data_IF_225875299879
#
_entry.id   IF_225875299879
#
_cell.length_a   1.000
_cell.length_b   1.000
_cell.length_c   1.000
_cell.angle_alpha   90.00
_cell.angle_beta   90.00
_cell.angle_gamma   90.00
#
_symmetry.space_group_name_H-M   'P 1'
#
loop_
_entity.id
_entity.type
_entity.pdbx_description
1 polymer ?
#
# COMPACT_ATOMS: atom_id res chain seq x y z
N UNK A 1 24.22 35.68 25.64
CA UNK A 1 23.95 36.50 24.63
C UNK A 1 22.54 36.81 24.63
N UNK A 2 22.08 37.88 24.61
CA UNK A 2 20.65 38.38 25.35
C UNK A 2 19.73 38.00 24.27
N UNK A 3 18.66 37.27 24.05
CA UNK A 3 17.30 36.51 23.50
C UNK A 3 16.98 38.05 23.16
N UNK A 4 17.21 38.85 22.19
CA UNK A 4 16.36 39.68 21.39
C UNK A 4 14.86 39.47 21.14
N UNK A 5 13.78 39.77 22.04
CA UNK A 5 12.56 38.66 21.57
C UNK A 5 12.29 39.65 20.56
N UNK A 6 11.87 38.93 19.33
CA UNK A 6 11.20 39.50 17.72
C UNK A 6 9.86 40.18 18.05
N UNK A 7 9.19 39.78 19.26
CA UNK A 7 7.94 40.39 19.50
C UNK A 7 7.61 40.50 21.03
N UNK A 8 6.93 41.76 20.90
CA UNK A 8 6.21 42.14 22.73
C UNK A 8 4.87 41.54 22.75
N UNK A 9 5.16 41.42 24.25
CA UNK A 9 3.62 40.92 24.51
C UNK A 9 2.52 40.68 23.57
N UNK A 10 2.49 41.72 23.70
CA UNK A 10 0.78 42.79 22.98
C UNK A 10 0.68 42.38 21.28
N UNK A 11 1.55 42.36 20.56
CA UNK A 11 1.82 41.72 19.21
C UNK A 11 1.44 40.29 19.63
N UNK A 12 2.38 39.52 20.59
CA UNK A 12 2.07 38.03 20.43
C UNK A 12 0.73 37.80 21.33
N UNK A 13 0.09 38.61 21.44
CA UNK A 13 -1.39 37.87 22.10
C UNK A 13 -2.37 38.58 21.26
N UNK A 14 -1.96 39.17 20.22
CA UNK A 14 -3.14 39.63 19.16
C UNK A 14 -3.20 38.50 18.18
N UNK A 15 -2.07 38.18 17.96
CA UNK A 15 -1.41 36.95 16.87
C UNK A 15 -1.94 35.60 17.26
N UNK A 16 -2.12 35.34 18.24
CA UNK A 16 -2.62 34.17 19.57
C UNK A 16 -4.19 34.20 19.51
N UNK A 17 -4.95 35.19 19.57
CA UNK A 17 -6.29 35.47 19.43
C UNK A 17 -6.66 35.36 18.50
N UNK A 18 -6.36 35.64 17.32
CA UNK A 18 -6.72 35.70 15.84
C UNK A 18 -6.36 34.21 15.33
N UNK A 19 -5.38 33.48 16.09
CA UNK A 19 -5.36 32.13 15.50
C UNK A 19 -5.41 30.92 16.14
N UNK A 20 -6.11 30.18 15.38
CA UNK A 20 -6.59 28.82 15.88
C UNK A 20 -5.16 27.40 16.07
N UNK A 21 -4.47 27.86 15.59
CA UNK A 21 -3.40 26.75 15.58
C UNK A 21 -2.32 27.16 15.45
N UNK A 22 -1.06 26.19 16.34
CA UNK A 22 0.24 27.15 16.40
C UNK A 22 0.88 27.11 14.72
N UNK A 23 0.78 26.52 13.89
CA UNK A 23 0.83 26.29 12.83
C UNK A 23 0.54 27.86 12.11
N UNK A 24 -0.58 28.38 12.65
CA UNK A 24 -0.88 29.73 11.75
C UNK A 24 -0.37 31.34 12.66
N UNK A 25 -0.02 30.67 14.02
CA UNK A 25 0.10 31.56 14.61
C UNK A 25 2.04 31.86 13.83
N UNK A 26 2.67 30.80 13.82
CA UNK A 26 3.59 30.62 12.97
C UNK A 26 3.57 31.67 11.48
N UNK A 27 2.86 31.19 10.84
CA UNK A 27 2.31 31.32 9.45
C UNK A 27 2.17 33.59 9.81
N UNK A 28 1.32 33.70 11.02
CA UNK A 28 1.24 35.24 10.95
C UNK A 28 2.46 36.27 11.62
N UNK A 29 3.44 35.48 11.98
CA UNK A 29 4.60 35.58 12.52
C UNK A 29 5.51 35.80 11.19
N UNK A 30 5.40 35.30 10.93
CA UNK A 30 6.10 35.65 9.14
C UNK A 30 7.32 34.42 9.25
N UNK A 31 6.91 33.23 9.86
CA UNK A 31 7.63 31.95 9.88
C UNK A 31 6.74 30.76 9.53
N UNK A 32 8.31 30.22 8.74
CA UNK A 32 7.64 28.55 8.11
C UNK A 32 7.23 27.88 9.94
N UNK A 33 6.40 26.97 9.02
CA UNK A 33 5.42 25.89 10.37
C UNK A 33 6.34 24.68 10.67
N UNK A 34 7.41 24.93 11.44
CA UNK A 34 8.69 23.71 11.57
C UNK A 34 8.75 23.48 13.06
N UNK A 35 9.21 22.37 13.45
CA UNK A 35 9.17 22.17 15.22
C UNK A 35 10.04 23.06 15.70
N UNK A 36 10.91 23.48 14.92
CA UNK A 36 11.81 24.34 16.07
C UNK A 36 10.86 25.71 16.07
N UNK A 37 10.10 26.90 14.96
CA UNK A 37 9.51 27.82 15.06
C UNK A 37 8.23 27.42 15.92
N UNK A 38 7.46 25.83 16.38
CA UNK A 38 6.58 25.32 16.85
C UNK A 38 6.98 25.93 18.63
N UNK A 39 8.10 25.68 19.08
CA UNK A 39 9.01 25.25 20.10
C UNK A 39 8.86 27.17 20.81
N UNK A 40 9.50 27.61 19.78
CA UNK A 40 9.52 29.50 19.80
C UNK A 40 8.40 29.96 20.38
N UNK A 41 7.33 29.09 19.60
CA UNK A 41 5.82 29.98 19.65
C UNK A 41 4.81 29.40 21.35
N UNK A 42 5.51 27.98 21.29
CA UNK A 42 5.28 27.39 22.72
C UNK A 42 5.74 28.30 23.91
N UNK A 43 7.27 28.78 23.57
CA UNK A 43 7.42 29.60 24.74
C UNK A 43 6.91 30.93 24.75
N UNK A 44 6.82 31.24 23.86
CA UNK A 44 6.39 32.91 24.30
C UNK A 44 4.76 32.48 24.93
N UNK A 45 3.82 31.45 24.57
CA UNK A 45 2.57 31.63 25.21
C UNK A 45 2.81 31.27 26.47
N UNK A 46 3.93 30.14 27.09
CA UNK A 46 4.41 29.75 28.44
C UNK A 46 4.62 31.04 28.87
N UNK A 47 5.17 31.83 28.82
CA UNK A 47 6.46 32.95 29.05
C UNK A 47 4.84 33.97 29.34
N UNK A 48 4.20 34.53 28.26
CA UNK A 48 3.57 34.92 27.99
C UNK A 48 2.03 35.14 29.28
N UNK A 49 1.75 33.90 29.26
CA UNK A 49 0.42 33.14 29.99
C UNK A 49 -0.42 33.36 28.95
N UNK A 50 -0.93 33.39 27.79
CA UNK A 50 -1.32 33.66 26.70
C UNK A 50 -2.58 32.09 26.90
N UNK A 51 -3.45 32.68 26.82
CA UNK A 51 -4.85 31.47 26.56
C UNK A 51 -5.09 31.05 25.10
N UNK A 52 -4.59 29.71 25.33
CA UNK A 52 -4.37 28.65 24.05
C UNK A 52 -6.13 28.07 23.67
N UNK A 53 -7.02 27.84 24.35
CA UNK A 53 -8.12 26.81 24.77
C UNK A 53 -8.48 26.90 23.70
N UNK A 54 -8.47 28.31 23.18
CA UNK A 54 -9.83 27.98 21.61
C UNK A 54 -8.81 27.10 20.80
N UNK A 55 -7.78 26.91 21.14
CA UNK A 55 -6.91 25.99 19.56
C UNK A 55 -7.68 24.74 19.29
N UNK A 56 -8.07 24.53 18.26
CA UNK A 56 -8.69 23.36 18.03
C UNK A 56 -7.40 22.20 17.42
N UNK A 57 -6.07 22.60 16.89
CA UNK A 57 -5.43 21.78 16.00
C UNK A 57 -5.54 22.14 14.69
N UNK A 58 -6.66 22.02 13.92
CA UNK A 58 -7.08 22.24 12.57
C UNK A 58 -8.34 23.18 12.31
N UNK A 59 -7.95 23.70 11.66
CA UNK A 59 -9.04 24.89 11.24
C UNK A 59 -10.32 24.32 11.01
N UNK A 60 -10.85 23.19 10.30
CA UNK A 60 -11.40 22.40 10.62
C UNK A 60 -12.35 21.66 11.56
N UNK A 61 -11.69 21.60 12.76
CA UNK A 61 -12.84 21.36 13.79
C UNK A 61 -12.84 22.36 14.58
N UNK A 62 -13.18 23.76 14.11
CA UNK A 62 -13.42 25.44 14.94
C UNK A 62 -15.05 24.60 14.78
N UNK A 63 -15.58 24.41 15.56
CA UNK A 63 -17.18 24.52 15.75
C UNK A 63 -17.83 22.60 15.98
N UNK A 64 -16.27 21.91 15.70
CA UNK A 64 -16.50 20.41 15.56
C UNK A 64 -16.70 19.91 16.80
N UNK A 65 -17.73 20.15 18.22
CA UNK A 65 -18.06 19.54 19.16
C UNK A 65 -18.57 18.41 19.21
N UNK A 66 -18.72 17.86 17.69
CA UNK A 66 -19.63 16.12 17.08
C UNK A 66 -18.71 15.15 16.99
N UNK A 67 -17.49 15.42 16.74
CA UNK A 67 -16.33 14.07 16.68
C UNK A 67 -16.46 13.61 17.83
N UNK A 68 -16.71 13.70 18.58
CA UNK A 68 -16.28 12.83 20.29
C UNK A 68 -16.72 11.93 20.82
N UNK A 69 -18.13 11.87 20.22
CA UNK A 69 -19.05 11.00 21.20
C UNK A 69 -19.93 9.99 19.84
N UNK A 70 -19.23 10.03 18.52
CA UNK A 70 -20.38 8.63 17.89
C UNK A 70 -19.19 7.27 18.11
N UNK A 71 -19.43 6.88 19.49
CA UNK A 71 -18.91 5.40 20.09
C UNK A 71 -20.04 4.92 19.86
N UNK A 72 -20.33 4.64 18.56
CA UNK A 72 -21.09 3.14 18.17
C UNK A 72 -21.04 1.81 19.42
N UNK A 73 -22.04 1.64 19.63
CA UNK A 73 -22.15 0.50 20.63
C UNK A 73 -21.69 -0.47 20.43
N UNK A 74 -20.87 -1.97 21.26
CA UNK A 74 -20.29 -3.15 20.65
C UNK A 74 -21.58 -4.01 19.94
N UNK A 75 -23.09 -3.61 19.98
CA UNK A 75 -24.02 -4.72 20.04
C UNK A 75 -24.40 -3.98 18.22
N UNK A 76 -24.28 -2.91 18.08
CA UNK A 76 -24.38 -2.62 16.73
C UNK A 76 -23.89 -2.99 15.97
N UNK A 77 -22.23 -4.04 16.17
CA UNK A 77 -22.07 -4.75 15.34
C UNK A 77 -22.46 -6.32 15.25
N UNK A 78 -22.92 -6.64 16.38
CA UNK A 78 -23.01 -7.62 16.70
C UNK A 78 -24.45 -8.62 15.49
N UNK A 79 -24.12 -8.01 14.21
CA UNK A 79 -25.19 -8.96 13.46
C UNK A 79 -24.22 -8.91 11.96
N UNK A 80 -25.21 -9.84 11.32
CA UNK A 80 -24.40 -10.51 9.87
C UNK A 80 -24.29 -9.76 9.24
N UNK A 81 -23.81 -9.55 8.23
CA UNK A 81 -23.15 -8.27 7.13
C UNK A 81 -22.60 -7.63 7.88
N UNK A 82 -22.13 -7.03 8.87
CA UNK A 82 -21.43 -6.25 9.45
C UNK A 82 -19.69 -5.68 9.25
N UNK A 83 -19.72 -5.13 8.88
CA UNK A 83 -17.50 -4.89 8.54
C UNK A 83 -16.83 -4.03 9.64
N UNK A 84 -15.95 -4.90 10.78
CA UNK A 84 -15.42 -3.99 11.46
C UNK A 84 -14.01 -4.65 11.85
N UNK A 85 -13.28 -2.85 11.74
CA UNK A 85 -11.53 -3.69 12.45
C UNK A 85 -11.67 -4.25 13.74
N UNK A 86 -11.33 -6.09 13.15
CA UNK A 86 -10.50 -6.99 14.42
C UNK A 86 -10.43 -6.32 15.66
N UNK A 87 -9.61 -5.57 15.85
CA UNK A 87 -9.23 -4.44 16.69
C UNK A 87 -10.18 -3.53 17.56
N UNK A 88 -11.02 -3.10 16.82
CA UNK A 88 -11.66 -2.81 17.27
C UNK A 88 -12.63 -3.35 18.26
N UNK A 89 -13.61 -4.18 17.52
CA UNK A 89 -14.17 -5.50 17.98
C UNK A 89 -13.63 -5.97 18.83
N UNK A 90 -12.73 -6.01 19.54
CA UNK A 90 -11.91 -6.91 20.32
C UNK A 90 -11.65 -6.13 21.66
N UNK A 91 -11.24 -4.54 21.56
CA UNK A 91 -11.35 -3.92 22.65
C UNK A 91 -12.71 -3.18 23.11
N UNK A 92 -13.60 -3.17 22.13
CA UNK A 92 -15.21 -3.27 22.38
C UNK A 92 -15.67 -4.69 23.14
N UNK A 93 -15.48 -6.03 23.17
CA UNK A 93 -16.20 -6.81 23.15
C UNK A 93 -15.46 -7.22 25.07
N UNK A 94 -14.18 -6.58 24.79
CA UNK A 94 -13.96 -6.78 26.33
C UNK A 94 -14.33 -5.74 27.29
N UNK A 95 -14.25 -4.62 27.02
CA UNK A 95 -14.90 -3.03 27.37
C UNK A 95 -16.17 -3.09 28.21
N UNK A 96 -16.98 -3.99 27.26
CA UNK A 96 -18.35 -4.37 27.50
C UNK A 96 -18.42 -5.75 28.18
N UNK A 97 -17.52 -6.49 28.44
CA UNK A 97 -17.81 -7.55 29.79
C UNK A 97 -17.95 -8.89 28.56
N UNK A 98 -18.59 -8.84 27.22
CA UNK A 98 -18.97 -9.77 26.54
C UNK A 98 -18.18 -11.33 26.41
N UNK A 99 -16.60 -10.73 26.62
CA UNK A 99 -15.67 -11.64 26.33
C UNK A 99 -14.68 -10.98 27.43
N UNK A 100 -13.99 -12.22 28.09
CA UNK A 100 -12.83 -11.93 28.38
C UNK A 100 -11.26 -11.57 28.21
N UNK A 101 -10.52 -10.90 28.36
CA UNK A 101 -8.91 -10.50 27.90
C UNK A 101 -8.22 -11.67 28.00
N UNK A 102 -8.83 -12.87 27.65
CA UNK A 102 -7.99 -14.38 27.82
C UNK A 102 -8.39 -15.19 26.28
N UNK A 103 -7.69 -15.85 25.82
CA UNK A 103 -7.92 -16.75 24.71
C UNK A 103 -8.53 -17.67 25.11
N UNK A 104 -9.72 -17.85 24.08
CA UNK A 104 -10.28 -18.73 24.75
C UNK A 104 -9.75 -20.44 24.03
N UNK A 105 -8.84 -20.52 23.19
CA UNK A 105 -8.13 -22.07 23.55
C UNK A 105 -7.06 -22.23 24.19
N UNK A 106 -6.33 -21.71 24.27
CA UNK A 106 -4.92 -21.80 25.69
C UNK A 106 -5.17 -21.52 26.84
N UNK A 107 -6.41 -20.50 26.86
CA UNK A 107 -6.81 -20.39 28.49
C UNK A 107 -5.73 -18.86 28.92
N UNK A 108 -4.60 -18.58 28.41
CA UNK A 108 -3.39 -17.79 28.62
C UNK A 108 -4.00 -16.79 28.63
N UNK A 109 -3.63 -15.74 29.83
CA UNK A 109 -3.90 -14.37 29.72
C UNK A 109 -2.60 -13.79 29.42
N UNK A 110 -1.53 -14.11 30.23
CA UNK A 110 -0.28 -13.26 30.03
C UNK A 110 0.58 -13.93 29.10
N UNK A 111 1.37 -13.38 29.07
CA UNK A 111 2.80 -13.58 27.95
C UNK A 111 3.94 -12.63 28.69
N UNK A 112 5.34 -13.36 28.88
CA UNK A 112 6.60 -12.33 29.22
C UNK A 112 6.19 -11.50 30.55
N UNK A 113 4.77 -11.60 31.19
CA UNK A 113 4.69 -10.49 32.23
C UNK A 113 3.53 -9.53 31.72
N UNK A 114 3.08 -9.72 30.54
CA UNK A 114 2.17 -8.28 29.81
C UNK A 114 1.15 -9.28 29.39
N UNK A 115 -0.18 -8.71 29.72
CA UNK A 115 -1.18 -8.90 28.63
C UNK A 115 -1.10 -9.71 27.30
N UNK A 116 -1.69 -10.66 27.47
CA UNK A 116 -1.46 -11.55 25.65
C UNK A 116 -2.38 -10.97 24.71
N UNK A 117 -1.32 -10.67 23.68
CA UNK A 117 -2.22 -10.19 22.84
C UNK A 117 -3.22 -11.41 22.08
N UNK A 118 -4.26 -10.67 21.99
CA UNK A 118 -5.67 -11.51 21.09
C UNK A 118 -6.06 -10.82 20.15
N UNK A 119 -6.84 -11.83 19.28
CA UNK A 119 -7.04 -11.54 18.20
C UNK A 119 -8.51 -11.90 17.98
N UNK A 120 -9.23 -11.35 17.10
CA UNK A 120 -10.42 -11.77 17.04
C UNK A 120 -10.28 -13.15 15.78
N UNK A 121 -11.17 -14.47 16.04
CA UNK A 121 -11.38 -15.14 15.35
C UNK A 121 -12.96 -15.57 15.09
N UNK A 122 -13.44 -15.51 13.22
CA UNK A 122 -14.75 -16.06 12.93
C UNK A 122 -14.39 -17.63 12.34
N UNK A 123 -15.13 -18.18 13.22
CA UNK A 123 -15.62 -19.92 13.25
C UNK A 123 -15.95 -20.56 11.80
N UNK A 124 -16.38 -19.29 11.30
CA UNK A 124 -17.04 -19.89 10.03
C UNK A 124 -15.80 -18.75 8.79
N UNK A 125 -15.03 -18.40 9.07
CA UNK A 125 -14.25 -17.60 8.26
C UNK A 125 -14.91 -16.56 7.63
N UNK A 126 -15.85 -16.10 7.66
CA UNK A 126 -16.56 -14.77 6.97
C UNK A 126 -16.46 -13.94 8.21
N UNK A 127 -15.61 -12.46 7.66
CA UNK A 127 -15.31 -11.63 8.03
C UNK A 127 -16.18 -10.55 8.33
N UNK A 128 -17.39 -10.65 8.02
CA UNK A 128 -18.28 -10.02 8.47
C UNK A 128 -19.99 -10.65 9.14
N UNK A 129 -19.14 -11.53 9.83
CA UNK A 129 -20.46 -12.24 10.34
C UNK A 129 -20.06 -11.86 11.99
N UNK A 130 -20.85 -10.97 12.79
CA UNK A 130 -19.89 -10.41 14.00
C UNK A 130 -20.84 -11.13 14.94
N UNK A 131 -21.56 -11.74 14.97
CA UNK A 131 -22.58 -12.51 15.91
C UNK A 131 -21.34 -13.23 16.89
N UNK A 132 -22.12 -12.89 18.47
CA UNK A 132 -21.01 -13.04 19.60
C UNK A 132 -20.68 -14.83 19.30
N UNK A 133 -21.64 -15.82 19.45
CA UNK A 133 -21.48 -16.97 18.57
C UNK A 133 -20.01 -17.52 17.39
N UNK A 134 -19.92 -16.79 17.32
CA UNK A 134 -19.31 -16.71 15.49
C UNK A 134 -18.14 -16.38 16.03
N UNK A 135 -17.98 -15.75 16.86
CA UNK A 135 -16.63 -15.10 17.46
C UNK A 135 -15.98 -15.73 18.89
N UNK A 136 -14.53 -15.68 18.38
CA UNK A 136 -13.46 -16.08 19.51
C UNK A 136 -12.51 -15.16 19.38
N UNK A 137 -12.06 -14.83 20.81
CA UNK A 137 -10.87 -14.50 21.05
C UNK A 137 -9.35 -15.06 21.57
N UNK A 138 -8.61 -15.29 20.57
CA UNK A 138 -7.49 -16.05 19.92
C UNK A 138 -5.96 -15.39 20.07
N UNK A 139 -5.32 -16.02 20.98
CA UNK A 139 -3.76 -15.41 20.99
C UNK A 139 -3.34 -15.66 19.52
N UNK A 140 -2.25 -14.91 18.75
CA UNK A 140 -1.27 -15.07 17.71
C UNK A 140 -1.03 -16.52 17.85
N UNK A 141 -0.56 -17.36 18.38
CA UNK A 141 0.02 -19.12 18.16
C UNK A 141 -1.25 -19.75 17.79
N UNK A 142 -2.24 -19.75 18.81
CA UNK A 142 -3.59 -20.46 18.46
C UNK A 142 -4.12 -20.14 17.20
N UNK A 143 -4.28 -18.68 17.02
CA UNK A 143 -5.08 -18.10 15.74
C UNK A 143 -4.24 -18.96 14.41
N UNK A 144 -2.89 -19.19 14.43
CA UNK A 144 -2.16 -19.24 13.24
C UNK A 144 -2.49 -20.89 13.23
N UNK A 145 -3.05 -21.46 13.99
CA UNK A 145 -3.50 -22.55 14.17
C UNK A 145 -4.73 -23.20 13.93
N UNK A 146 -5.51 -22.31 13.27
CA UNK A 146 -6.77 -22.30 12.43
C UNK A 146 -6.88 -22.72 11.31
N UNK A 147 -8.12 -23.07 10.53
CA UNK A 147 -8.28 -23.61 9.07
C UNK A 147 -8.27 -22.41 8.20
N UNK A 148 -9.05 -21.41 9.15
CA UNK A 148 -9.07 -20.04 8.05
C UNK A 148 -7.75 -18.62 8.20
N UNK A 149 -7.37 -19.70 9.15
CA UNK A 149 -5.68 -18.34 8.99
C UNK A 149 -5.06 -18.21 8.01
N UNK A 150 -4.69 -16.91 8.15
CA UNK A 150 -4.04 -16.25 6.82
C UNK A 150 -4.45 -16.70 5.34
N UNK A 151 -5.64 -17.28 5.04
CA UNK A 151 -6.68 -17.40 3.80
C UNK A 151 -5.93 -18.81 3.71
N UNK A 152 -5.77 -19.61 4.58
CA UNK A 152 -6.00 -20.69 4.31
C UNK A 152 -6.81 -21.78 3.49
N UNK A 153 -7.89 -21.22 4.22
CA UNK A 153 -9.40 -21.77 3.37
C UNK A 153 -9.78 -21.44 2.09
N UNK A 154 -9.19 -20.63 1.43
CA UNK A 154 -10.00 -19.44 0.09
C UNK A 154 -8.31 -20.60 -0.66
N UNK A 155 -9.70 -21.53 -1.27
CA UNK A 155 -9.64 -22.70 -2.21
C UNK A 155 -10.14 -21.20 -3.72
N UNK A 156 -9.25 -20.42 -3.61
CA UNK A 156 -8.72 -19.42 -4.92
C UNK A 156 -8.04 -20.08 -5.73
N UNK A 157 -8.64 -21.32 -6.48
CA UNK A 157 -8.15 -21.82 -7.65
C UNK A 157 -8.69 -21.06 -8.68
N UNK A 158 -7.54 -19.75 -8.85
CA UNK A 158 -7.41 -18.61 -9.89
C UNK A 158 -8.45 -19.27 -11.14
N UNK A 159 -9.89 -19.02 -11.54
CA UNK A 159 -10.38 -19.36 -12.84
C UNK A 159 -9.72 -18.80 -13.76
N UNK A 160 -9.06 -19.69 -14.80
CA UNK A 160 -8.13 -19.43 -15.81
C UNK A 160 -8.94 -18.56 -16.70
N UNK A 161 -8.71 -17.86 -17.31
CA UNK A 161 -9.13 -16.39 -18.14
C UNK A 161 -8.51 -16.71 -19.52
N UNK A 162 -9.49 -16.81 -20.59
CA UNK A 162 -9.54 -17.03 -21.86
C UNK A 162 -8.94 -15.77 -22.65
N UNK A 163 -8.56 -15.82 -23.83
CA UNK A 163 -8.10 -14.54 -24.67
C UNK A 163 -9.58 -14.49 -25.81
N UNK A 164 -10.33 -13.30 -25.30
CA UNK A 164 -11.32 -13.02 -26.20
C UNK A 164 -11.32 -13.55 -27.58
N UNK A 165 -10.27 -13.02 -27.93
CA UNK A 165 -10.32 -13.37 -29.92
C UNK A 165 -9.78 -14.99 -30.11
N UNK A 166 -9.10 -15.48 -28.90
CA UNK A 166 -7.89 -17.10 -29.97
C UNK A 166 -8.21 -18.18 -28.67
N UNK A 167 -8.90 -17.90 -27.32
CA UNK A 167 -9.47 -18.59 -26.70
C UNK A 167 -7.84 -19.20 -25.82
N UNK A 168 -6.87 -18.71 -26.10
CA UNK A 168 -5.96 -19.30 -25.31
C UNK A 168 -5.61 -18.85 -23.46
N UNK A 169 -5.38 -19.42 -22.15
CA UNK A 169 -5.09 -18.73 -21.11
C UNK A 169 -4.33 -17.75 -21.42
N UNK A 170 -5.11 -16.95 -20.81
CA UNK A 170 -3.82 -15.74 -20.43
C UNK A 170 -3.22 -15.54 -19.20
N UNK A 171 -2.37 -15.01 -18.87
CA UNK A 171 -1.25 -15.51 -17.90
C UNK A 171 -1.77 -13.81 -16.58
N UNK A 172 -2.40 -12.73 -16.93
CA UNK A 172 -2.66 -11.80 -16.48
C UNK A 172 -4.52 -11.35 -16.09
N UNK A 173 -4.61 -11.28 -14.53
CA UNK A 173 -6.11 -11.18 -14.29
C UNK A 173 -7.44 -10.23 -15.28
N UNK A 174 -6.11 -9.16 -15.31
CA UNK A 174 -7.03 -7.94 -16.28
C UNK A 174 -6.95 -7.97 -17.83
N UNK A 175 -6.35 -8.84 -18.43
CA UNK A 175 -6.30 -9.07 -19.70
C UNK A 175 -7.07 -9.07 -20.28
N UNK A 176 -7.44 -8.65 -21.76
CA UNK A 176 -8.48 -9.29 -22.62
C UNK A 176 -8.24 -9.89 -24.11
N UNK A 177 -6.74 -9.90 -23.93
CA UNK A 177 -6.31 -10.19 -24.88
C UNK A 177 -4.84 -10.85 -24.43
N UNK A 178 -4.54 -11.87 -25.72
CA UNK A 178 -3.30 -12.70 -25.38
C UNK A 178 -2.41 -11.39 -26.28
N UNK A 179 -1.12 -11.98 -25.96
CA UNK A 179 0.14 -10.88 -26.62
C UNK A 179 0.09 -10.48 -28.28
N UNK A 180 0.01 -12.41 -28.62
CA UNK A 180 -0.17 -11.95 -30.31
C UNK A 180 -1.56 -11.49 -30.68
N UNK A 181 -3.23 -11.64 -30.22
CA UNK A 181 -3.64 -10.94 -30.68
C UNK A 181 -4.26 -9.53 -30.16
N UNK A 182 -3.62 -9.01 -28.90
CA UNK A 182 -3.23 -7.77 -29.07
C UNK A 182 -2.13 -6.82 -30.19
N UNK A 183 -1.06 -7.45 -30.32
CA UNK A 183 -0.34 -6.58 -31.01
C UNK A 183 -1.00 -6.82 -32.83
N UNK A 184 -1.58 -7.66 -32.85
CA UNK A 184 -2.44 -7.80 -34.02
C UNK A 184 -3.29 -6.46 -34.08
N UNK A 185 -4.30 -6.55 -33.28
CA UNK A 185 -5.60 -5.12 -32.86
C UNK A 185 -4.76 -3.85 -32.80
N UNK A 186 -3.63 -3.82 -32.18
CA UNK A 186 -2.57 -2.04 -32.18
C UNK A 186 -1.69 -2.26 -33.55
N UNK A 187 -2.30 -3.06 -35.00
CA UNK A 187 -1.31 -2.91 -35.96
C UNK A 187 0.34 -2.83 -35.95
N UNK A 188 0.70 -3.46 -35.19
CA UNK A 188 2.25 -3.53 -34.54
C UNK A 188 2.13 -4.82 -35.56
N UNK A 189 2.37 -5.16 -36.85
CA UNK A 189 2.80 -6.00 -37.67
C UNK A 189 3.89 -5.42 -38.65
N UNK A 190 4.65 -4.49 -38.45
CA UNK A 190 6.10 -4.16 -39.46
C UNK A 190 7.12 -4.04 -38.62
N UNK A 191 7.79 -5.17 -39.52
CA UNK A 191 9.68 -5.29 -38.91
C UNK A 191 10.04 -4.27 -39.69
N UNK A 192 11.11 -3.41 -38.67
CA UNK A 192 11.59 -2.13 -39.26
C UNK A 192 12.57 -2.00 -40.05
N UNK A 193 12.69 -3.27 -40.82
CA UNK A 193 13.92 -3.59 -41.69
C UNK A 193 13.72 -5.18 -42.54
N UNK A 194 13.78 -4.28 -43.53
CA UNK A 194 13.84 -5.99 -44.65
C UNK A 194 15.07 -7.02 -44.28
N UNK A 195 14.33 -8.23 -43.19
CA UNK A 195 15.20 -9.19 -42.98
C UNK A 195 15.17 -10.38 -44.13
N UNK A 196 17.18 -10.23 -44.16
CA UNK A 196 17.89 -11.38 -45.08
C UNK A 196 17.36 -12.69 -45.28
N UNK A 197 17.76 -13.52 -46.68
CA UNK A 197 17.24 -15.09 -46.17
C UNK A 197 18.12 -15.98 -45.17
N UNK A 198 18.29 -17.37 -44.99
CA UNK A 198 18.83 -17.70 -43.84
C UNK A 198 19.85 -18.12 -44.80
N UNK A 199 20.27 -18.38 -45.90
CA UNK A 199 21.22 -18.37 -47.29
C UNK A 199 21.86 -17.72 -46.95
N UNK A 200 21.60 -16.18 -47.26
CA UNK A 200 22.80 -14.86 -46.90
C UNK A 200 22.63 -14.34 -45.97
N UNK A 201 22.38 -14.56 -44.82
CA UNK A 201 22.46 -14.14 -43.75
C UNK A 201 23.46 -15.46 -42.99
N UNK A 202 23.33 -16.34 -43.27
CA UNK A 202 24.45 -17.36 -43.32
C UNK A 202 25.92 -16.77 -43.84
N UNK A 203 26.06 -16.33 -45.06
CA UNK A 203 27.75 -16.45 -45.81
C UNK A 203 28.07 -14.96 -45.46
N UNK A 204 26.93 -13.96 -44.92
CA UNK A 204 27.02 -12.57 -44.16
C UNK A 204 27.76 -12.95 -43.25
N UNK A 205 27.60 -13.70 -42.26
CA UNK A 205 27.98 -14.08 -40.62
C UNK A 205 29.59 -14.94 -40.91
N UNK A 206 29.36 -15.49 -42.42
CA UNK A 206 31.20 -16.10 -42.36
C UNK A 206 32.51 -14.97 -42.57
N UNK A 207 31.71 -13.88 -43.17
CA UNK A 207 32.46 -13.08 -44.13
C UNK A 207 32.81 -11.52 -42.95
N UNK A 208 32.06 -11.39 -42.84
CA UNK A 208 31.52 -10.04 -41.67
C UNK A 208 31.19 -10.21 -40.32
N UNK A 209 31.14 -9.26 -39.34
CA UNK A 209 31.18 -8.89 -37.88
C UNK A 209 29.57 -9.05 -37.60
N UNK A 210 28.81 -8.81 -36.83
CA UNK A 210 27.95 -8.84 -36.76
C UNK A 210 27.71 -7.41 -36.24
N UNK A 211 28.43 -6.41 -35.95
CA UNK A 211 28.46 -5.18 -35.84
C UNK A 211 28.36 -4.64 -37.39
N UNK A 212 29.00 -5.14 -38.35
CA UNK A 212 28.95 -4.71 -39.74
C UNK A 212 27.69 -4.83 -40.60
N UNK A 213 27.15 -6.33 -40.52
CA UNK A 213 26.17 -7.09 -40.58
C UNK A 213 24.59 -5.73 -40.47
N UNK A 214 25.02 -5.56 -38.95
CA UNK A 214 24.02 -4.52 -38.51
C UNK A 214 23.75 -2.91 -39.11
N UNK A 215 24.90 -2.56 -39.26
CA UNK A 215 25.25 -1.37 -40.19
C UNK A 215 24.56 -1.35 -41.61
N UNK A 216 24.74 -2.32 -42.25
CA UNK A 216 24.27 -2.78 -43.52
C UNK A 216 22.70 -2.50 -43.67
N UNK A 217 22.04 -3.51 -42.60
CA UNK A 217 20.73 -3.42 -42.49
C UNK A 217 19.57 -2.74 -41.56
N UNK A 218 20.53 -1.42 -41.35
CA UNK A 218 19.87 -0.29 -40.45
C UNK A 218 19.51 -1.07 -38.94
N UNK A 219 20.15 -2.20 -38.26
CA UNK A 219 19.62 -2.56 -37.48
C UNK A 219 20.91 -3.08 -36.25
N UNK A 220 20.59 -3.19 -35.02
CA UNK A 220 21.74 -3.27 -33.75
C UNK A 220 22.47 -4.78 -34.23
N UNK A 221 23.64 -4.97 -33.84
CA UNK A 221 24.80 -6.13 -34.03
C UNK A 221 23.53 -7.52 -32.94
N UNK A 222 22.57 -6.80 -31.96
CA UNK A 222 21.59 -7.44 -31.34
C UNK A 222 20.21 -8.48 -32.11
N UNK A 223 19.90 -7.48 -33.04
CA UNK A 223 19.27 -7.16 -34.09
C UNK A 223 19.80 -8.58 -34.68
N UNK A 224 20.76 -8.67 -35.07
CA UNK A 224 21.46 -9.93 -36.03
C UNK A 224 21.43 -11.25 -35.26
N UNK A 225 21.95 -10.90 -34.19
CA UNK A 225 22.03 -12.14 -33.14
C UNK A 225 20.04 -13.06 -32.99
N UNK A 226 19.56 -12.04 -33.29
CA UNK A 226 17.91 -12.59 -32.88
C UNK A 226 17.50 -13.25 -33.81
N UNK A 227 18.22 -12.74 -35.11
CA UNK A 227 17.73 -12.93 -36.71
C UNK A 227 18.23 -14.89 -36.23
N UNK A 228 19.47 -14.73 -36.32
CA UNK A 228 20.36 -15.99 -35.83
C UNK A 228 19.74 -16.77 -35.34
N UNK A 229 19.71 -16.72 -34.18
CA UNK A 229 18.63 -17.58 -33.53
C UNK A 229 17.22 -17.98 -34.06
N UNK A 230 16.68 -17.46 -34.64
CA UNK A 230 15.15 -17.43 -35.13
C UNK A 230 15.61 -18.39 -36.48
N UNK A 231 16.57 -18.74 -36.89
CA UNK A 231 16.60 -19.58 -38.50
C UNK A 231 17.71 -20.59 -37.49
N UNK A 232 17.92 -20.63 -36.24
CA UNK A 232 18.72 -21.77 -36.11
C UNK A 232 20.51 -21.70 -36.66
N UNK A 233 20.86 -20.46 -36.65
CA UNK A 233 22.30 -20.51 -37.48
C UNK A 233 22.95 -20.20 -35.91
N UNK A 234 24.79 -20.44 -36.51
CA UNK A 234 25.26 -19.99 -35.25
C UNK A 234 25.13 -18.45 -34.87
N UNK A 235 25.20 -18.11 -33.73
CA UNK A 235 25.42 -16.66 -33.34
C UNK A 235 26.39 -16.45 -32.31
N UNK A 236 27.33 -17.37 -31.72
CA UNK A 236 28.16 -17.14 -30.63
C UNK A 236 29.96 -17.54 -31.75
N UNK A 237 30.65 -16.63 -31.06
CA UNK A 237 31.94 -17.03 -32.02
C UNK A 237 32.64 -18.53 -32.14
N UNK A 238 31.97 -19.07 -30.58
CA UNK A 238 32.56 -20.90 -30.82
C UNK A 238 31.47 -21.80 -31.38
N UNK A 239 30.64 -20.87 -31.86
CA UNK A 239 29.33 -21.91 -32.56
C UNK A 239 30.00 -21.63 -34.60
N UNK A 240 30.59 -21.10 -34.68
CA UNK A 240 31.33 -20.91 -36.11
C UNK A 240 33.01 -21.52 -36.20
N UNK A 241 32.85 -22.40 -35.52
CA UNK A 241 34.06 -22.88 -35.95
C UNK A 241 33.80 -24.42 -36.92
#
# INVERSE_FOLDING_TARGET
MSNKRMFSKEQMEKIVKDSFTIADVCRKCGWSATSANYNIVKRYIKEYNLDTSHFTGQKTNIGNILNKHNEKNVYDYLTKESYVKGTTLRLKLIKEGLKKHQCERCKNIEWEGKPIPLQVHHINGDHNDNRLENLKLLCPNCHALTDTYCAKNRKDAKKPKYCEKCGKPLKWKNAKLCTKCAAEERGIKERKAERPSKEDLFELIKTKSFLEIGRMYGVSDTAIKKWCKSYNLPYRKKDLK
#
